data_IF_167464080234
#
_entry.id   IF_167464080234
#
_cell.length_a   1.000
_cell.length_b   1.000
_cell.length_c   1.000
_cell.angle_alpha   90.00
_cell.angle_beta   90.00
_cell.angle_gamma   90.00
#
_symmetry.space_group_name_H-M   'P 1'
#
loop_
_entity.id
_entity.type
_entity.pdbx_description
1 polymer ?
#
# COMPACT_ATOMS: atom_id res chain seq x y z
N UNK A 1 38.27 -17.13 77.24
CA UNK A 1 37.28 -17.63 78.14
C UNK A 1 36.32 -18.00 77.15
N UNK A 2 35.96 -19.62 77.32
CA UNK A 2 34.62 -20.63 76.70
C UNK A 2 34.56 -20.66 75.49
N UNK A 3 34.80 -21.46 74.31
CA UNK A 3 34.97 -22.89 73.89
C UNK A 3 33.59 -22.86 74.47
N UNK A 4 32.79 -23.86 73.32
CA UNK A 4 32.06 -24.97 74.03
C UNK A 4 31.28 -25.02 71.99
N UNK A 5 32.06 -25.55 71.26
CA UNK A 5 31.74 -26.77 70.76
C UNK A 5 30.26 -27.43 69.84
N UNK A 6 31.46 -27.54 68.61
CA UNK A 6 30.14 -29.19 68.33
C UNK A 6 28.73 -29.57 67.58
N UNK A 7 28.83 -29.38 66.07
CA UNK A 7 28.61 -31.01 65.87
C UNK A 7 28.84 -31.01 64.52
N UNK A 8 29.72 -32.08 63.88
CA UNK A 8 30.24 -32.46 62.83
C UNK A 8 29.47 -33.58 62.08
N UNK A 9 29.83 -34.16 60.97
CA UNK A 9 28.97 -35.43 60.76
C UNK A 9 28.26 -35.14 59.44
N UNK A 10 28.45 -35.72 57.90
CA UNK A 10 29.71 -36.59 57.51
C UNK A 10 29.91 -36.15 56.15
N UNK A 11 31.73 -36.63 55.93
CA UNK A 11 31.58 -37.20 54.63
C UNK A 11 31.52 -38.43 53.92
N UNK A 12 31.09 -38.39 52.78
CA UNK A 12 31.65 -39.14 52.01
C UNK A 12 32.20 -38.82 50.17
N UNK A 13 33.41 -38.91 50.43
CA UNK A 13 34.20 -39.33 48.93
C UNK A 13 33.74 -39.55 47.94
N UNK A 14 34.51 -39.27 47.33
CA UNK A 14 35.45 -39.57 45.85
C UNK A 14 34.82 -39.74 44.22
N UNK A 15 35.51 -38.96 43.90
CA UNK A 15 35.76 -39.12 41.83
C UNK A 15 35.02 -40.04 41.31
N UNK A 16 34.63 -39.67 39.70
CA UNK A 16 34.82 -40.44 38.73
C UNK A 16 34.75 -39.17 37.65
N UNK A 17 35.84 -39.05 36.51
CA UNK A 17 35.64 -38.39 35.44
C UNK A 17 35.12 -39.36 34.46
N UNK A 18 34.18 -38.14 33.86
CA UNK A 18 32.97 -38.81 32.75
C UNK A 18 33.49 -37.72 31.72
N UNK A 19 34.41 -37.55 31.29
CA UNK A 19 34.08 -36.60 29.50
C UNK A 19 33.07 -37.65 28.70
N UNK A 20 32.08 -37.04 28.73
CA UNK A 20 30.81 -37.00 27.78
C UNK A 20 30.47 -35.81 26.77
N UNK A 21 30.82 -35.79 25.69
CA UNK A 21 30.19 -35.27 24.45
C UNK A 21 28.89 -34.09 24.40
N UNK A 22 29.47 -33.46 23.69
CA UNK A 22 28.73 -32.42 23.06
C UNK A 22 27.34 -32.60 22.57
N UNK A 23 26.10 -31.58 23.01
CA UNK A 23 25.59 -31.12 22.24
C UNK A 23 25.53 -29.47 21.94
N UNK A 24 26.25 -29.42 20.89
CA UNK A 24 25.55 -27.55 20.29
C UNK A 24 23.85 -27.60 20.48
N UNK A 25 23.73 -27.17 20.97
CA UNK A 25 22.29 -26.31 20.61
C UNK A 25 22.47 -25.13 19.95
N UNK A 26 23.24 -25.06 19.07
CA UNK A 26 22.96 -24.12 17.61
C UNK A 26 21.64 -24.52 17.56
N UNK A 27 20.77 -23.65 18.31
CA UNK A 27 18.73 -23.29 18.39
C UNK A 27 18.85 -22.64 16.79
N UNK A 28 19.46 -22.76 15.59
CA UNK A 28 18.95 -22.42 14.99
C UNK A 28 17.42 -22.53 13.83
N UNK A 29 16.61 -21.80 14.86
CA UNK A 29 15.69 -21.34 14.66
C UNK A 29 15.60 -20.77 13.36
N UNK A 30 15.89 -20.84 12.24
CA UNK A 30 15.56 -20.28 10.96
C UNK A 30 13.89 -20.65 10.45
N UNK A 31 13.25 -19.40 11.71
CA UNK A 31 12.06 -19.15 11.47
C UNK A 31 12.45 -18.25 10.61
N UNK A 32 12.74 -17.86 9.34
CA UNK A 32 12.71 -17.09 7.85
C UNK A 32 11.77 -16.32 8.05
N UNK A 33 11.12 -15.69 8.87
CA UNK A 33 10.28 -14.84 8.69
C UNK A 33 10.18 -13.02 8.21
N UNK A 34 10.01 -12.94 7.34
CA UNK A 34 10.28 -11.83 6.29
C UNK A 34 8.95 -11.17 6.75
N UNK A 35 9.23 -9.64 7.39
CA UNK A 35 8.89 -8.38 7.80
C UNK A 35 7.86 -7.54 6.35
N UNK A 36 6.89 -7.44 6.16
CA UNK A 36 6.57 -7.29 4.74
C UNK A 36 5.39 -6.02 5.45
N UNK A 37 5.30 -4.96 4.44
CA UNK A 37 4.20 -3.65 4.77
C UNK A 37 3.46 -3.68 3.61
N UNK A 38 1.75 -4.03 4.26
CA UNK A 38 0.78 -4.08 3.12
C UNK A 38 -0.19 -2.84 3.10
N UNK A 39 0.00 -2.07 1.70
CA UNK A 39 -0.87 -0.96 1.81
C UNK A 39 -1.99 -1.54 1.30
N UNK A 40 -3.35 -1.41 2.10
CA UNK A 40 -4.64 -1.31 1.64
C UNK A 40 -5.61 -0.16 0.90
N UNK A 41 -5.36 0.28 -0.37
CA UNK A 41 -6.22 1.31 -0.84
C UNK A 41 -7.69 1.01 -1.37
N UNK A 42 -8.06 1.79 -1.02
CA UNK A 42 -9.59 1.54 -0.99
C UNK A 42 -10.24 2.72 -1.93
N UNK A 43 -10.24 2.43 -3.58
CA UNK A 43 -10.63 3.57 -4.06
C UNK A 43 -12.08 3.29 -4.29
N UNK A 44 -13.03 4.65 -3.81
CA UNK A 44 -14.61 4.51 -4.02
C UNK A 44 -14.80 4.87 -5.04
N UNK A 45 -14.62 6.31 -5.39
CA UNK A 45 -15.39 6.84 -6.96
C UNK A 45 -14.46 8.24 -7.03
N UNK A 46 -14.86 8.52 -8.52
CA UNK A 46 -14.22 9.77 -8.86
C UNK A 46 -15.55 10.58 -8.93
N UNK A 47 -15.55 11.82 -8.60
CA UNK A 47 -16.74 12.77 -8.72
C UNK A 47 -16.03 14.28 -9.42
N UNK A 48 -17.26 15.03 -10.31
CA UNK A 48 -16.99 16.49 -10.63
C UNK A 48 -15.92 16.11 -12.14
N UNK A 49 -16.02 14.87 -12.54
CA UNK A 49 -15.48 14.95 -13.63
C UNK A 49 -15.65 15.61 -14.85
N UNK A 50 -15.41 17.17 -15.07
CA UNK A 50 -15.65 17.76 -16.27
C UNK A 50 -15.63 17.45 -17.28
N UNK A 51 -16.73 17.08 -18.13
CA UNK A 51 -17.41 17.08 -18.98
C UNK A 51 -16.70 17.73 -20.08
N UNK A 52 -15.63 17.25 -21.18
CA UNK A 52 -15.16 17.77 -22.37
C UNK A 52 -16.47 17.26 -23.30
N UNK A 53 -17.07 18.50 -23.87
CA UNK A 53 -18.35 18.82 -24.83
C UNK A 53 -16.60 19.86 -25.48
N UNK A 54 -16.91 19.60 -26.88
CA UNK A 54 -17.53 20.73 -27.84
C UNK A 54 -17.61 20.48 -29.02
N UNK A 55 -18.27 19.10 -29.55
CA UNK A 55 -18.39 18.87 -31.05
C UNK A 55 -19.57 18.27 -31.15
N UNK A 56 -20.13 17.00 -30.56
CA UNK A 56 -21.16 16.36 -30.62
C UNK A 56 -21.71 15.96 -29.39
N UNK A 57 -22.80 16.81 -29.36
CA UNK A 57 -24.15 16.86 -28.30
C UNK A 57 -24.54 15.45 -28.03
N UNK A 58 -24.45 14.65 -28.77
CA UNK A 58 -25.34 13.20 -28.68
C UNK A 58 -24.55 11.94 -28.12
N UNK A 59 -23.36 12.35 -27.35
CA UNK A 59 -22.80 11.06 -27.06
C UNK A 59 -22.70 10.70 -25.19
N UNK A 60 -23.58 10.78 -25.08
CA UNK A 60 -24.33 11.07 -23.61
C UNK A 60 -23.46 9.13 -23.19
N UNK A 61 -22.23 8.72 -23.90
CA UNK A 61 -21.97 7.63 -23.73
C UNK A 61 -21.43 7.42 -22.38
N UNK A 62 -22.21 6.13 -21.48
CA UNK A 62 -21.22 5.69 -20.45
C UNK A 62 -19.66 5.75 -20.69
N UNK A 63 -18.55 6.33 -20.36
CA UNK A 63 -17.05 6.06 -20.58
C UNK A 63 -16.98 5.26 -19.77
N UNK A 64 -16.04 4.58 -20.03
CA UNK A 64 -15.23 3.84 -19.27
C UNK A 64 -13.76 4.24 -18.42
N UNK A 65 -14.02 3.86 -17.38
CA UNK A 65 -12.69 4.88 -16.45
C UNK A 65 -12.12 3.61 -15.35
N UNK A 66 -10.78 4.06 -15.15
CA UNK A 66 -9.72 3.23 -14.56
C UNK A 66 -8.83 4.29 -13.54
N UNK A 67 -8.57 3.68 -12.44
CA UNK A 67 -7.68 4.48 -11.90
C UNK A 67 -6.11 3.42 -11.94
N UNK A 68 -5.09 3.95 -12.11
CA UNK A 68 -4.16 3.88 -11.79
C UNK A 68 -3.37 4.34 -10.88
N UNK A 69 -2.50 3.35 -9.88
CA UNK A 69 -1.60 4.04 -9.13
C UNK A 69 -0.12 3.49 -9.26
N UNK A 70 0.58 4.19 -9.32
CA UNK A 70 1.89 4.56 -9.22
C UNK A 70 2.65 4.54 -8.08
N UNK A 71 3.76 3.80 -7.42
CA UNK A 71 4.53 4.07 -6.67
C UNK A 71 5.81 5.11 -6.96
N UNK A 72 6.89 4.98 -6.35
CA UNK A 72 8.33 5.62 -6.42
C UNK A 72 9.02 5.20 -6.88
N UNK A 73 8.85 3.55 -7.43
CA UNK A 73 9.89 2.29 -7.91
C UNK A 73 9.12 2.18 -9.37
N UNK A 74 8.50 2.87 -9.59
CA UNK A 74 7.37 2.76 -10.94
C UNK A 74 6.43 1.52 -11.06
N UNK A 75 6.24 0.65 -10.11
CA UNK A 75 5.43 -0.21 -10.07
C UNK A 75 3.89 -0.08 -10.49
N UNK A 76 3.20 -0.56 -11.09
CA UNK A 76 1.75 -0.12 -11.35
C UNK A 76 0.36 -0.83 -10.73
N UNK A 77 -0.05 -0.34 -10.35
CA UNK A 77 -1.66 -1.32 -10.02
C UNK A 77 -2.85 -0.06 -10.36
N UNK A 78 -3.79 -1.32 -10.24
CA UNK A 78 -4.68 -0.77 -11.31
C UNK A 78 -6.16 -1.39 -10.95
N UNK A 79 -7.34 -0.23 -10.26
CA UNK A 79 -8.43 -1.07 -10.73
C UNK A 79 -9.16 -1.74 -11.79
N UNK A 80 -10.03 -2.23 -11.69
CA UNK A 80 -11.23 -2.55 -12.68
C UNK A 80 -11.49 -1.74 -13.62
N UNK A 81 -12.28 -1.91 -14.91
CA UNK A 81 -12.80 -1.01 -15.36
C UNK A 81 -13.87 -0.84 -14.89
N UNK A 82 -14.90 0.62 -15.06
CA UNK A 82 -15.98 0.58 -14.54
C UNK A 82 -16.42 1.39 -15.58
N UNK A 83 -17.51 1.19 -16.31
CA UNK A 83 -18.47 2.26 -16.83
C UNK A 83 -19.30 3.18 -15.75
N UNK A 84 -19.17 4.44 -16.52
CA UNK A 84 -19.86 5.52 -15.37
C UNK A 84 -20.38 6.69 -16.38
N UNK A 85 -21.07 8.03 -15.37
CA UNK A 85 -21.49 9.07 -16.00
C UNK A 85 -21.66 10.25 -15.09
N UNK A 86 -20.88 11.17 -15.53
CA UNK A 86 -18.92 11.38 -15.10
C UNK A 86 -18.83 11.15 -13.53
N UNK A 87 -19.47 10.21 -12.83
CA UNK A 87 -19.28 9.80 -11.26
C UNK A 87 -19.22 8.36 -11.30
N UNK A 88 -17.89 7.48 -11.77
CA UNK A 88 -17.35 6.12 -11.64
C UNK A 88 -16.93 6.12 -9.97
N UNK A 89 -17.62 4.73 -9.95
CA UNK A 89 -17.55 3.72 -8.52
C UNK A 89 -17.20 2.57 -8.66
N UNK A 90 -15.99 2.29 -8.10
CA UNK A 90 -15.19 0.76 -8.27
C UNK A 90 -15.26 0.42 -6.80
N UNK A 91 -15.37 1.15 -5.87
CA UNK A 91 -15.65 0.33 -4.38
C UNK A 91 -15.10 -0.64 -4.29
N UNK A 92 -13.23 -0.44 -4.88
CA UNK A 92 -12.38 -2.00 -5.18
C UNK A 92 -10.95 -1.10 -4.11
N UNK A 93 -10.53 -2.65 -3.30
CA UNK A 93 -9.43 -2.48 -3.31
C UNK A 93 -8.32 -3.26 -3.70
N UNK A 94 -6.94 -2.20 -4.11
CA UNK A 94 -5.35 -2.16 -4.18
C UNK A 94 -4.78 -2.55 -3.14
N UNK A 95 -4.00 -3.52 -3.37
CA UNK A 95 -2.94 -3.91 -2.68
C UNK A 95 -1.65 -3.33 -2.75
N UNK A 96 -0.89 -3.16 -1.54
CA UNK A 96 0.30 -2.46 -2.13
C UNK A 96 1.17 -3.07 -1.32
N UNK A 97 2.47 -4.09 -1.80
CA UNK A 97 3.55 -4.56 -1.08
C UNK A 97 4.56 -3.97 -0.81
N UNK A 98 5.11 -3.48 0.33
CA UNK A 98 6.43 -2.86 0.88
C UNK A 98 7.65 -3.73 1.63
N UNK A 99 8.52 -3.93 0.81
CA UNK A 99 9.92 -4.65 1.74
C UNK A 99 10.42 -4.09 2.54
N UNK A 100 10.41 -2.73 3.06
CA UNK A 100 10.51 -2.10 3.84
C UNK A 100 9.30 -1.02 4.52
N UNK A 101 9.30 -0.89 5.58
CA UNK A 101 8.46 0.72 6.18
C UNK A 101 8.52 1.50 5.13
N UNK A 102 7.19 2.21 4.34
CA UNK A 102 7.16 3.05 3.45
C UNK A 102 7.16 4.50 3.80
N UNK A 103 8.22 5.40 4.53
CA UNK A 103 7.64 6.22 5.12
C UNK A 103 8.17 7.24 4.82
N UNK A 104 7.25 8.37 4.41
CA UNK A 104 7.28 9.47 3.56
C UNK A 104 7.23 9.33 2.26
N UNK A 105 7.30 8.00 1.46
CA UNK A 105 7.17 7.51 0.61
C UNK A 105 5.21 8.03 -0.30
N UNK A 106 5.35 8.68 -1.32
CA UNK A 106 4.09 8.87 -2.18
C UNK A 106 3.61 7.99 -3.30
N UNK A 107 2.78 8.26 -3.54
CA UNK A 107 1.86 7.35 -4.65
C UNK A 107 1.20 8.41 -5.59
N UNK A 108 1.27 8.53 -6.58
CA UNK A 108 0.49 8.34 -8.36
C UNK A 108 -0.35 8.36 -8.19
N UNK A 109 -1.53 8.73 -8.28
CA UNK A 109 -2.93 8.23 -8.98
C UNK A 109 -3.31 9.37 -10.01
N UNK A 110 -3.76 8.22 -10.98
CA UNK A 110 -4.31 9.11 -12.47
C UNK A 110 -5.79 8.14 -12.44
N UNK A 111 -6.52 9.06 -13.01
CA UNK A 111 -7.99 8.40 -13.40
C UNK A 111 -8.21 8.69 -14.93
N UNK A 112 -7.88 7.27 -15.17
CA UNK A 112 -7.93 7.38 -16.97
C UNK A 112 -9.12 7.14 -17.53
N UNK A 113 -10.13 7.97 -18.76
CA UNK A 113 -10.93 8.04 -19.39
C UNK A 113 -10.53 6.48 -20.83
N UNK A 114 -11.01 5.83 -21.06
CA UNK A 114 -11.10 4.77 -22.20
C UNK A 114 -11.63 5.41 -23.25
N UNK A 115 -11.50 4.40 -24.10
CA UNK A 115 -12.60 4.83 -25.42
C UNK A 115 -12.73 6.00 -25.84
N UNK A 116 -11.95 7.12 -25.58
CA UNK A 116 -12.05 8.36 -26.10
C UNK A 116 -11.41 8.30 -27.85
N UNK A 117 -12.45 7.95 -28.49
CA UNK A 117 -11.70 7.54 -30.10
C UNK A 117 -12.28 9.06 -30.93
N UNK A 118 -13.13 9.66 -30.52
CA UNK A 118 -13.29 11.19 -30.79
C UNK A 118 -12.60 12.20 -30.41
N UNK A 119 -11.59 11.63 -29.71
CA UNK A 119 -10.77 12.87 -29.31
C UNK A 119 -10.09 13.21 -30.14
N UNK A 120 -9.32 14.31 -30.83
CA UNK A 120 -7.90 13.95 -31.50
C UNK A 120 -6.79 14.36 -30.99
N UNK A 121 -5.89 12.95 -30.55
CA UNK A 121 -4.86 13.16 -30.13
C UNK A 121 -4.46 12.15 -29.01
N UNK A 122 -5.04 11.04 -29.17
CA UNK A 122 -5.08 9.76 -28.57
C UNK A 122 -4.75 8.62 -29.33
N UNK A 123 -3.28 8.47 -29.92
CA UNK A 123 -3.79 6.98 -30.52
C UNK A 123 -4.02 5.77 -30.06
N UNK A 124 -3.94 5.52 -28.53
CA UNK A 124 -4.35 4.27 -27.93
C UNK A 124 -5.95 4.49 -27.44
N UNK A 125 -6.63 5.81 -27.66
CA UNK A 125 -7.70 5.85 -27.28
C UNK A 125 -8.28 6.16 -25.74
N UNK A 126 -7.22 6.39 -24.95
CA UNK A 126 -6.83 6.31 -23.14
C UNK A 126 -6.72 7.98 -23.29
N UNK A 127 -7.53 8.52 -22.32
CA UNK A 127 -7.05 10.30 -21.97
C UNK A 127 -6.91 10.27 -20.33
N UNK A 128 -6.01 11.01 -19.57
CA UNK A 128 -5.72 11.08 -18.43
C UNK A 128 -7.28 12.03 -18.19
N UNK A 129 -7.81 11.66 -17.21
CA UNK A 129 -9.00 12.90 -16.81
C UNK A 129 -8.01 13.72 -15.73
N UNK A 130 -7.41 13.14 -14.82
CA UNK A 130 -6.46 13.94 -14.06
C UNK A 130 -5.54 12.98 -13.66
N UNK A 131 -4.58 13.61 -12.29
CA UNK A 131 -3.53 13.31 -11.84
C UNK A 131 -3.72 14.18 -10.44
N UNK A 132 -3.55 12.79 -9.11
CA UNK A 132 -3.40 13.78 -7.68
C UNK A 132 -1.83 12.74 -6.94
N UNK A 133 -1.10 13.21 -6.14
CA UNK A 133 -0.36 12.76 -5.19
C UNK A 133 -0.94 12.18 -3.83
N UNK A 134 -0.67 11.40 -3.39
CA UNK A 134 -1.28 10.59 -2.14
C UNK A 134 -0.35 9.70 -1.45
N UNK A 135 -0.43 10.32 -0.09
CA UNK A 135 1.04 9.90 1.02
C UNK A 135 1.04 8.05 1.02
N UNK A 136 1.61 7.59 1.33
CA UNK A 136 1.24 6.05 2.08
C UNK A 136 1.05 6.46 3.57
N UNK A 137 0.18 6.00 4.18
CA UNK A 137 -0.25 6.53 5.37
C UNK A 137 0.88 6.02 6.84
N UNK A 138 0.36 6.30 7.92
CA UNK A 138 1.29 5.90 8.94
C UNK A 138 0.56 4.47 9.43
N UNK A 139 1.77 3.85 9.96
CA UNK A 139 2.00 2.65 10.44
C UNK A 139 0.28 2.00 11.65
N UNK A 140 -0.47 1.23 11.04
CA UNK A 140 -1.61 0.92 12.01
C UNK A 140 -2.36 2.23 12.14
N UNK A 141 -2.78 3.24 11.31
CA UNK A 141 -3.48 4.41 11.65
C UNK A 141 -4.55 4.47 10.70
N UNK A 142 -5.79 3.78 10.96
CA UNK A 142 -6.83 3.55 11.03
C UNK A 142 -7.63 5.49 10.19
N UNK A 143 -8.18 4.99 9.13
CA UNK A 143 -8.88 6.18 8.19
C UNK A 143 -10.17 6.48 9.09
N UNK A 144 -10.29 7.85 9.31
CA UNK A 144 -11.57 8.39 10.04
C UNK A 144 -12.70 8.52 9.48
N UNK A 145 -12.63 8.71 8.12
CA UNK A 145 -13.00 9.61 7.54
C UNK A 145 -12.82 8.95 5.48
N UNK A 146 -13.55 9.27 4.44
CA UNK A 146 -12.86 9.22 3.41
C UNK A 146 -11.62 10.37 3.12
N UNK A 147 -10.91 10.18 2.49
CA UNK A 147 -9.82 11.30 2.31
C UNK A 147 -10.50 11.06 0.47
N UNK A 148 -10.44 12.60 0.36
CA UNK A 148 -11.10 13.19 -1.13
C UNK A 148 -9.99 14.35 -1.75
N UNK A 149 -9.45 13.58 -2.40
CA UNK A 149 -8.09 14.82 -3.74
C UNK A 149 -8.71 15.51 -4.76
N UNK A 150 -8.51 16.61 -4.89
CA UNK A 150 -8.38 16.91 -6.38
C UNK A 150 -7.77 16.18 -7.43
N UNK A 151 -8.26 16.09 -8.45
CA UNK A 151 -7.23 15.70 -9.76
C UNK A 151 -7.00 16.53 -10.72
N UNK A 152 -5.68 16.75 -10.87
CA UNK A 152 -5.08 18.22 -11.51
C UNK A 152 -4.63 17.62 -12.90
N UNK A 153 -4.68 18.43 -13.55
CA UNK A 153 -4.49 18.27 -15.31
C UNK A 153 -3.54 19.24 -15.74
N UNK A 154 -1.76 19.73 -16.20
CA UNK A 154 -1.17 20.54 -16.55
C UNK A 154 -1.54 20.85 -17.79
N UNK A 155 -2.24 21.90 -17.83
CA UNK A 155 -3.05 22.78 -19.33
C UNK A 155 -1.93 23.80 -19.94
N UNK A 156 -0.94 23.74 -19.83
CA UNK A 156 -0.09 24.50 -20.55
C UNK A 156 2.04 24.05 -19.58
N UNK A 157 2.53 25.06 -19.29
CA UNK A 157 3.89 24.67 -19.27
C UNK A 157 3.93 25.04 -17.19
N UNK A 158 2.83 25.96 -16.96
CA UNK A 158 2.52 26.29 -15.32
C UNK A 158 1.30 26.36 -14.82
N UNK A 159 0.31 25.96 -15.91
CA UNK A 159 -0.59 26.45 -15.57
C UNK A 159 -1.72 24.35 -15.64
N UNK A 160 -2.17 24.50 -14.05
CA UNK A 160 -2.62 23.80 -13.23
C UNK A 160 -4.58 23.87 -13.30
N UNK A 161 -4.98 22.58 -13.55
CA UNK A 161 -6.73 22.85 -13.54
C UNK A 161 -7.38 22.01 -12.84
N UNK A 162 -8.15 22.03 -12.10
CA UNK A 162 -8.96 20.47 -10.99
C UNK A 162 -9.69 20.45 -12.13
N UNK A 163 -9.87 19.19 -12.75
CA UNK A 163 -10.93 18.02 -13.39
C UNK A 163 -11.96 17.50 -12.88
N UNK A 164 -11.41 17.18 -12.06
CA UNK A 164 -12.25 16.04 -10.89
C UNK A 164 -11.29 15.67 -9.35
N UNK A 165 -12.45 15.28 -8.79
CA UNK A 165 -12.45 14.61 -7.65
C UNK A 165 -12.21 13.19 -7.42
N UNK A 166 -11.39 12.58 -6.42
CA UNK A 166 -11.42 11.26 -6.12
C UNK A 166 -11.69 11.17 -4.88
N UNK A 167 -12.45 10.42 -4.27
CA UNK A 167 -12.33 9.48 -2.82
C UNK A 167 -12.05 7.72 -2.75
N UNK A 168 -11.07 8.25 -1.54
CA UNK A 168 -10.50 7.04 -1.25
C UNK A 168 -10.17 7.02 0.49
N UNK A 169 -9.88 5.53 0.80
CA UNK A 169 -9.68 5.13 2.22
C UNK A 169 -7.83 4.53 1.88
N UNK A 170 -6.92 4.77 2.89
CA UNK A 170 -5.78 4.08 3.18
C UNK A 170 -5.73 3.56 4.51
N UNK A 171 -5.04 2.25 4.21
CA UNK A 171 -4.44 1.62 5.52
C UNK A 171 -3.20 0.92 5.13
N UNK A 172 -2.38 1.05 5.96
CA UNK A 172 -0.78 0.85 6.20
C UNK A 172 -0.80 -0.45 6.94
N UNK A 173 -0.37 -1.86 6.89
CA UNK A 173 -0.25 -2.67 7.93
C UNK A 173 0.96 -3.69 7.70
N UNK A 174 1.45 -3.71 8.95
CA UNK A 174 2.81 -4.92 9.31
C UNK A 174 2.25 -6.14 8.72
N UNK A 175 2.70 -7.16 8.59
CA UNK A 175 2.80 -8.26 8.19
C UNK A 175 3.90 -9.23 7.88
N UNK A 176 3.89 -10.65 8.99
CA UNK A 176 5.25 -11.38 9.42
C UNK A 176 4.58 -12.38 7.92
N UNK A 177 5.39 -12.72 7.33
CA UNK A 177 5.13 -13.76 5.80
C UNK A 177 6.20 -14.80 6.33
N UNK A 178 6.47 -16.11 6.32
CA UNK A 178 6.79 -17.43 6.45
C UNK A 178 7.54 -17.23 5.32
N UNK A 179 8.99 -17.39 4.68
CA UNK A 179 9.74 -17.45 3.45
C UNK A 179 10.39 -19.36 3.68
N UNK A 180 9.82 -19.77 2.62
CA UNK A 180 10.69 -21.30 2.52
C UNK A 180 11.72 -20.93 1.87
#
# INVERSE_FOLDING_TARGET
MMDLSRRNFYNNTITSHRDHYNFNHDNNNNNNLEEVYVMKLFIKKASNIIRFNDTFPYSFERAIYRVIVSDEKGREFSTTRRMGTPTPEWNEHIEISFESEPINQELTLMVIRENCYDDPGTSTGEKVVGRAIIPVPELNVRPKKDSVVELVKLVGVDEKRVEADISFLTLLNRVLIETN
#
